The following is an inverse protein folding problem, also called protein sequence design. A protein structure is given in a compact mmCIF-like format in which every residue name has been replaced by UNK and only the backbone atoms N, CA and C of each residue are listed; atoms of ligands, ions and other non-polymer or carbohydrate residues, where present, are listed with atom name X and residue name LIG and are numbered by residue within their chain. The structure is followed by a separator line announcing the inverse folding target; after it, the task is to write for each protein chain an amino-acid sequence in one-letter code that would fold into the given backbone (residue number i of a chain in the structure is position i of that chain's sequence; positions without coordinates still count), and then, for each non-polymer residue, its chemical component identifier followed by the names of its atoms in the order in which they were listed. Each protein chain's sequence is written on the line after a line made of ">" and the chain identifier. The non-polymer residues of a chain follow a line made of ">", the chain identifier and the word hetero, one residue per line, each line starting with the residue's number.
data_IF_605954454987
#
_entry.id   IF_605954454987
#
_cell.length_a   1.000
_cell.length_b   1.000
_cell.length_c   1.000
_cell.angle_alpha   90.00
_cell.angle_beta   90.00
_cell.angle_gamma   90.00
#
_symmetry.space_group_name_H-M   'P 1'
#
loop_
_entity.id
_entity.type
_entity.pdbx_description
1 polymer ?
#
# COMPACT_ATOMS: atom_id res chain seq x y z
N UNK A 1 -29.77 27.45 13.06
CA UNK A 1 -29.51 26.07 13.46
C UNK A 1 -29.40 25.21 12.00
N UNK A 2 -30.46 25.55 11.33
CA UNK A 2 -30.56 24.86 10.13
C UNK A 2 -29.33 24.96 8.81
N UNK A 3 -29.10 26.12 9.09
CA UNK A 3 -28.22 26.87 8.04
C UNK A 3 -27.11 26.54 8.17
N UNK A 4 -26.25 26.46 9.15
CA UNK A 4 -25.08 25.55 9.37
C UNK A 4 -24.62 24.55 9.01
N UNK A 5 -25.59 23.76 9.03
CA UNK A 5 -25.78 22.20 8.01
C UNK A 5 -25.45 22.12 6.82
N UNK A 6 -26.20 22.96 6.23
CA UNK A 6 -26.23 23.20 4.66
C UNK A 6 -24.56 23.40 4.19
N UNK A 7 -23.95 24.38 5.23
CA UNK A 7 -22.76 24.47 4.78
C UNK A 7 -21.80 23.73 4.72
N UNK A 8 -22.03 23.21 5.61
CA UNK A 8 -20.68 21.77 5.87
C UNK A 8 -20.91 20.50 5.31
N UNK A 9 -22.26 20.43 4.66
CA UNK A 9 -22.57 19.65 3.61
C UNK A 9 -21.95 19.77 2.28
N UNK A 10 -22.06 20.93 1.84
CA UNK A 10 -21.69 22.06 0.65
C UNK A 10 -20.34 22.22 0.43
N UNK A 11 -19.64 22.08 1.81
CA UNK A 11 -17.83 22.29 1.82
C UNK A 11 -17.13 20.38 1.23
N UNK A 12 -17.97 19.79 2.18
CA UNK A 12 -17.48 18.37 1.79
C UNK A 12 -17.85 18.08 0.22
N UNK A 13 -18.85 18.35 -0.50
CA UNK A 13 -19.18 17.97 -1.53
C UNK A 13 -17.98 19.15 -2.69
N UNK A 14 -17.37 19.92 -2.19
CA UNK A 14 -16.99 20.89 -2.67
C UNK A 14 -15.07 20.44 -2.93
N UNK A 15 -15.00 19.84 -1.37
CA UNK A 15 -13.40 19.31 -2.18
C UNK A 15 -13.50 17.60 -2.47
N UNK A 16 -14.23 17.09 -2.93
CA UNK A 16 -14.43 16.01 -3.76
C UNK A 16 -14.25 16.59 -5.23
N UNK A 17 -14.77 17.60 -5.39
CA UNK A 17 -14.67 18.12 -7.38
C UNK A 17 -13.29 18.37 -7.92
N UNK A 18 -12.71 19.05 -6.89
CA UNK A 18 -11.49 19.82 -6.86
C UNK A 18 -9.88 18.86 -7.03
N UNK A 19 -10.15 17.30 -7.65
CA UNK A 19 -9.22 16.41 -8.02
C UNK A 19 -8.70 17.19 -9.75
N UNK A 20 -7.55 17.79 -9.62
CA UNK A 20 -6.88 17.76 -10.93
C UNK A 20 -7.00 17.06 -11.96
N UNK A 21 -7.10 17.34 -13.34
CA UNK A 21 -7.59 16.36 -14.10
C UNK A 21 -6.59 15.15 -14.73
N UNK A 22 -5.47 15.78 -14.24
CA UNK A 22 -4.01 14.47 -14.38
C UNK A 22 -3.96 13.50 -13.64
N UNK A 23 -5.37 13.20 -12.70
CA UNK A 23 -5.06 12.23 -11.42
C UNK A 23 -6.16 10.98 -12.42
N UNK A 24 -6.07 11.06 -13.53
CA UNK A 24 -6.82 9.73 -14.32
C UNK A 24 -6.13 8.13 -13.82
N UNK A 25 -5.40 8.54 -12.52
CA UNK A 25 -5.41 6.93 -11.87
C UNK A 25 -6.91 6.25 -11.68
N UNK A 26 -6.99 5.13 -11.92
CA UNK A 26 -8.28 4.55 -11.46
C UNK A 26 -8.65 5.08 -10.05
N UNK A 27 -9.65 5.49 -9.44
CA UNK A 27 -10.45 5.64 -8.34
C UNK A 27 -9.91 4.27 -7.43
N UNK A 28 -9.90 3.11 -7.88
CA UNK A 28 -9.52 1.83 -7.59
C UNK A 28 -8.33 1.54 -7.87
N UNK A 29 -7.30 0.90 -7.60
CA UNK A 29 -6.22 0.33 -7.86
C UNK A 29 -5.60 -1.45 -7.14
N UNK A 30 -5.42 -2.20 -7.70
CA UNK A 30 -4.98 -3.72 -6.91
C UNK A 30 -3.63 -3.21 -7.73
N UNK A 31 -2.72 -3.20 -7.77
CA UNK A 31 -1.48 -2.93 -8.11
C UNK A 31 0.04 -4.05 -7.26
N UNK A 32 0.10 -4.79 -8.27
CA UNK A 32 1.82 -5.61 -7.54
C UNK A 32 2.79 -4.35 -7.05
N UNK A 33 3.55 -4.76 -6.19
CA UNK A 33 4.62 -3.59 -6.01
C UNK A 33 5.71 -4.64 -5.15
N UNK A 34 7.07 -3.81 -5.53
CA UNK A 34 8.34 -4.03 -4.68
C UNK A 34 8.74 -3.55 -3.72
N UNK A 35 8.63 -4.04 -2.64
CA UNK A 35 9.55 -3.29 -1.34
C UNK A 35 10.82 -3.74 -1.28
N UNK A 36 11.82 -2.90 -0.80
CA UNK A 36 13.09 -3.50 -0.85
C UNK A 36 13.66 -3.73 0.45
N UNK A 37 14.50 -4.95 0.22
CA UNK A 37 14.30 -5.89 1.54
C UNK A 37 15.67 -5.69 1.79
N UNK A 38 16.97 -6.00 0.82
CA UNK A 38 17.93 -5.50 1.00
C UNK A 38 18.93 -5.23 -0.49
N UNK A 39 19.50 -3.95 -0.85
CA UNK A 39 20.47 -3.73 -1.82
C UNK A 39 21.60 -4.91 -1.55
N UNK A 40 22.10 -5.59 -2.25
CA UNK A 40 22.81 -6.22 -2.40
C UNK A 40 23.91 -5.87 -3.17
N UNK A 41 25.29 -6.39 -2.46
CA UNK A 41 26.67 -5.80 -3.36
C UNK A 41 26.54 -5.64 -4.72
N UNK A 42 26.98 -5.08 -5.42
CA UNK A 42 27.44 -5.02 -6.81
C UNK A 42 28.33 -5.74 -7.39
N UNK A 43 28.46 -6.98 -7.03
CA UNK A 43 29.68 -7.77 -7.35
C UNK A 43 29.01 -8.95 -8.16
N UNK A 44 29.56 -9.92 -9.34
CA UNK A 44 29.89 -10.84 -10.02
C UNK A 44 28.63 -11.49 -9.36
N UNK A 45 28.85 -12.12 -7.86
CA UNK A 45 27.89 -13.00 -7.47
C UNK A 45 26.56 -12.72 -7.32
N UNK A 46 26.51 -12.03 -7.24
CA UNK A 46 24.68 -10.91 -7.18
C UNK A 46 24.20 -10.26 -8.65
N UNK A 47 25.01 -10.82 -9.85
CA UNK A 47 24.30 -10.45 -11.18
C UNK A 47 23.70 -11.19 -11.88
N UNK A 48 22.59 -10.84 -12.66
CA UNK A 48 21.81 -11.74 -13.70
C UNK A 48 22.33 -11.33 -15.37
N UNK A 49 21.89 -11.72 -16.41
CA UNK A 49 22.35 -11.19 -17.82
C UNK A 49 20.71 -11.00 -17.67
N UNK A 50 20.68 -9.34 -18.40
CA UNK A 50 19.80 -8.82 -19.22
C UNK A 50 19.40 -9.52 -20.95
N UNK A 51 17.82 -9.05 -20.71
CA UNK A 51 17.75 -9.38 -22.32
C UNK A 51 18.14 -9.15 -23.06
N UNK A 52 19.09 -8.21 -23.33
CA UNK A 52 19.97 -7.77 -23.96
C UNK A 52 21.41 -8.32 -23.77
N UNK A 53 22.11 -9.09 -22.90
CA UNK A 53 23.17 -10.17 -22.64
C UNK A 53 23.65 -9.20 -21.42
N UNK A 54 23.70 -8.16 -21.31
CA UNK A 54 24.41 -7.19 -20.31
C UNK A 54 24.16 -7.51 -19.13
N UNK A 55 25.42 -7.45 -18.07
CA UNK A 55 25.31 -7.78 -16.32
C UNK A 55 24.25 -6.66 -15.72
N UNK A 56 23.62 -6.85 -14.98
CA UNK A 56 22.54 -6.06 -14.07
C UNK A 56 22.90 -6.59 -12.71
N UNK A 57 22.95 -5.80 -11.67
CA UNK A 57 22.73 -5.76 -10.44
C UNK A 57 21.50 -6.14 -10.07
N UNK A 58 21.52 -7.28 -9.04
CA UNK A 58 19.92 -7.49 -8.53
C UNK A 58 19.71 -7.20 -6.88
N UNK A 59 18.71 -6.93 -6.69
CA UNK A 59 18.35 -6.77 -5.04
C UNK A 59 17.39 -7.49 -4.82
N UNK A 60 17.50 -7.99 -3.61
CA UNK A 60 16.60 -8.42 -3.07
C UNK A 60 15.57 -7.65 -2.53
N UNK A 61 13.92 -7.82 -2.77
CA UNK A 61 12.80 -7.30 -2.65
C UNK A 61 11.95 -7.97 -1.97
N UNK A 62 10.47 -7.88 -1.69
CA UNK A 62 9.44 -8.31 -1.04
C UNK A 62 8.51 -7.86 -1.93
N UNK A 63 7.61 -9.05 -2.60
CA UNK A 63 6.90 -8.82 -3.42
C UNK A 63 5.89 -8.90 -2.87
N UNK A 64 4.16 -7.52 -3.15
CA UNK A 64 3.23 -7.50 -2.27
C UNK A 64 2.26 -6.98 -3.62
N UNK A 65 1.05 -6.80 -2.86
CA UNK A 65 -0.25 -6.25 -4.07
C UNK A 65 -0.96 -5.58 -3.07
N UNK A 66 -1.03 -4.41 -3.37
CA UNK A 66 -1.57 -3.24 -2.53
C UNK A 66 -3.38 -2.98 -3.12
N UNK A 67 -4.28 -2.98 -2.36
CA UNK A 67 -5.46 -2.56 -2.51
C UNK A 67 -5.60 -0.93 -2.15
N UNK A 68 -5.57 -0.17 -3.07
CA UNK A 68 -6.12 1.53 -2.42
C UNK A 68 -7.34 1.77 -3.27
N UNK A 69 -7.84 2.90 -2.29
CA UNK A 69 -8.94 3.79 -2.69
C UNK A 69 -8.88 4.91 -2.75
N UNK A 70 -9.60 6.04 -3.99
CA UNK A 70 -8.76 7.34 -3.40
C UNK A 70 -7.80 7.86 -2.60
N UNK A 71 -6.75 7.41 -3.58
CA UNK A 71 -4.97 7.03 -3.18
C UNK A 71 -4.38 6.60 -1.87
N UNK A 72 -5.99 6.07 -0.57
CA UNK A 72 -5.71 5.24 0.20
C UNK A 72 -5.31 4.03 0.48
N UNK A 73 -4.41 3.43 1.11
CA UNK A 73 -4.34 2.04 1.16
C UNK A 73 -5.45 1.27 2.27
N UNK A 74 -6.04 0.49 1.65
CA UNK A 74 -6.92 -0.42 2.26
C UNK A 74 -6.53 -1.58 3.02
N UNK A 75 -5.76 -2.50 2.08
CA UNK A 75 -5.14 -3.30 2.10
C UNK A 75 -3.98 -3.89 1.35
N UNK A 76 -3.06 -5.08 2.50
CA UNK A 76 -1.86 -5.13 1.62
C UNK A 76 -1.42 -6.83 1.77
N UNK A 77 -1.57 -8.28 0.71
CA UNK A 77 -0.86 -9.04 1.14
C UNK A 77 0.09 -9.20 0.00
N UNK A 78 0.49 -10.59 0.65
CA UNK A 78 1.88 -11.07 -0.19
C UNK A 78 1.49 -11.69 -1.33
N UNK A 79 1.99 -11.38 -2.69
CA UNK A 79 1.65 -12.16 -4.00
C UNK A 79 2.94 -12.94 -3.98
N UNK A 80 4.05 -12.35 -4.42
CA UNK A 80 5.01 -13.61 -4.53
C UNK A 80 6.09 -13.73 -3.55
N UNK A 81 6.49 -12.92 -2.51
CA UNK A 81 6.71 -13.34 -1.42
C UNK A 81 8.23 -12.25 -1.83
N UNK A 82 9.73 -13.22 -1.62
CA UNK A 82 10.65 -12.49 -1.73
C UNK A 82 10.88 -12.73 -3.31
N UNK A 83 11.87 -12.00 -3.79
CA UNK A 83 11.67 -11.42 -5.03
C UNK A 83 13.40 -11.07 -5.76
N UNK A 84 13.76 -11.14 -6.63
CA UNK A 84 15.15 -10.57 -7.32
C UNK A 84 14.80 -9.53 -8.15
N UNK A 85 15.00 -8.34 -8.08
CA UNK A 85 14.39 -7.21 -9.12
C UNK A 85 15.90 -6.64 -9.40
N UNK A 86 15.71 -6.22 -10.59
CA UNK A 86 16.21 -5.05 -11.38
C UNK A 86 16.20 -3.88 -11.70
N UNK A 87 16.44 -2.80 -11.92
CA UNK A 87 15.96 -1.67 -12.43
C UNK A 87 16.99 -1.29 -13.52
N UNK A 88 16.46 -1.23 -15.53
CA UNK A 88 16.90 -1.08 -16.12
C UNK A 88 17.00 0.80 -16.12
N UNK A 89 17.96 1.13 -17.10
CA UNK A 89 17.84 2.66 -17.13
C UNK A 89 16.52 3.30 -17.58
N UNK A 90 15.78 2.14 -18.32
CA UNK A 90 14.59 2.79 -19.14
C UNK A 90 13.44 2.45 -18.38
N UNK A 91 13.53 2.34 -17.04
CA UNK A 91 12.47 2.35 -16.18
C UNK A 91 11.92 0.85 -15.88
N UNK A 92 12.53 -0.21 -16.98
CA UNK A 92 11.66 -1.20 -17.01
C UNK A 92 12.12 -1.93 -15.91
N UNK A 93 11.12 -3.09 -14.87
CA UNK A 93 11.50 -3.56 -13.45
C UNK A 93 11.69 -4.97 -14.63
N UNK A 94 12.66 -5.49 -14.00
CA UNK A 94 12.82 -7.68 -14.29
C UNK A 94 12.76 -7.96 -12.69
N UNK A 95 11.87 -8.94 -12.96
CA UNK A 95 11.75 -9.25 -11.41
C UNK A 95 11.43 -11.08 -11.32
N UNK A 96 12.56 -11.64 -10.45
CA UNK A 96 12.31 -12.98 -10.57
C UNK A 96 12.21 -13.59 -8.95
N UNK A 97 11.13 -15.19 -9.07
CA UNK A 97 11.19 -15.37 -7.56
C UNK A 97 12.75 -16.03 -7.10
N UNK A 98 12.92 -15.83 -5.95
CA UNK A 98 13.77 -16.12 -5.46
C UNK A 98 13.29 -17.45 -4.37
N UNK A 99 14.05 -18.50 -5.06
CA UNK A 99 13.92 -19.91 -4.25
C UNK A 99 14.59 -19.68 -2.93
N UNK A 100 14.00 -20.96 -2.23
CA UNK A 100 15.00 -21.02 -0.67
C UNK A 100 16.30 -21.23 -0.85
N UNK A 101 16.50 -22.48 -1.87
CA UNK A 101 18.05 -22.46 -1.55
C UNK A 101 18.97 -20.89 -1.98
N UNK A 102 18.30 -19.99 -3.00
CA UNK A 102 19.58 -18.67 -3.31
C UNK A 102 19.14 -17.65 -1.96
N UNK A 103 18.42 -17.70 -1.31
CA UNK A 103 18.18 -16.86 -0.03
C UNK A 103 19.00 -17.79 0.87
N UNK A 104 18.99 -18.98 1.05
CA UNK A 104 20.57 -19.92 1.45
C UNK A 104 21.87 -19.11 1.62
N UNK A 105 21.99 -19.42 -0.10
CA UNK A 105 23.64 -18.88 -0.54
C UNK A 105 23.33 -17.42 0.11
N UNK A 106 22.39 -16.43 -0.19
CA UNK A 106 23.04 -15.37 0.08
C UNK A 106 23.10 -15.21 1.67
N UNK A 107 22.44 -15.85 2.62
CA UNK A 107 22.24 -15.86 4.14
C UNK A 107 23.94 -16.11 4.10
N UNK A 108 24.70 -17.20 3.40
CA UNK A 108 26.18 -17.49 3.71
C UNK A 108 26.73 -16.66 3.07
N UNK A 109 26.74 -16.28 1.94
CA UNK A 109 27.27 -15.11 1.47
C UNK A 109 27.62 -13.34 2.40
N UNK A 110 25.94 -13.31 2.70
CA UNK A 110 26.07 -12.25 3.37
C UNK A 110 25.99 -12.55 5.66
N UNK A 111 25.95 -13.40 5.94
CA UNK A 111 25.59 -13.77 7.45
C UNK A 111 24.11 -13.67 7.41
N UNK A 112 23.39 -12.71 6.86
CA UNK A 112 22.01 -12.05 7.09
C UNK A 112 20.95 -13.38 6.62
N UNK A 113 19.91 -13.88 7.37
CA UNK A 113 19.21 -14.81 7.34
C UNK A 113 17.45 -13.64 7.05
N UNK A 114 17.60 -13.64 5.83
CA UNK A 114 16.10 -12.62 5.51
C UNK A 114 15.13 -13.18 5.66
N UNK A 115 14.77 -14.40 5.33
CA UNK A 115 13.97 -15.52 5.35
C UNK A 115 13.21 -15.25 6.56
N UNK A 116 14.29 -15.31 8.21
CA UNK A 116 13.95 -15.01 9.20
C UNK A 116 13.48 -13.81 9.84
N UNK A 117 14.15 -12.30 9.65
CA UNK A 117 14.72 -11.49 9.82
C UNK A 117 13.25 -10.73 9.33
N UNK A 118 13.36 -10.40 8.10
CA UNK A 118 12.50 -9.45 7.35
C UNK A 118 10.99 -10.09 7.97
N UNK A 119 10.13 -8.92 8.06
CA UNK A 119 8.98 -9.21 8.88
C UNK A 119 8.34 -7.59 7.89
N UNK A 120 7.40 -8.05 6.62
CA UNK A 120 6.57 -7.16 5.95
C UNK A 120 5.48 -6.32 6.75
N UNK A 121 5.77 -4.62 6.95
CA UNK A 121 4.87 -4.16 7.75
C UNK A 121 3.27 -3.75 6.93
N UNK A 122 2.68 -4.75 6.73
CA UNK A 122 1.40 -4.92 6.19
C UNK A 122 0.47 -3.89 7.38
N UNK A 123 0.42 -3.40 8.35
CA UNK A 123 0.06 -2.57 8.96
C UNK A 123 -0.22 -1.44 8.58
N UNK A 124 1.07 -0.77 7.77
CA UNK A 124 1.16 0.56 7.28
C UNK A 124 0.20 0.54 6.17
N UNK A 125 -0.06 -0.34 5.06
CA UNK A 125 -1.44 -0.44 4.20
C UNK A 125 -2.85 -0.55 4.61
N UNK A 126 -3.03 -0.21 5.82
CA UNK A 126 -4.01 -0.40 6.41
C UNK A 126 -5.33 0.75 6.90
N UNK A 127 -4.20 2.20 6.72
CA UNK A 127 -4.61 3.47 7.37
C UNK A 127 -5.65 4.37 6.69
N UNK A 128 -5.94 3.76 5.37
CA UNK A 128 -7.40 3.97 4.86
C UNK A 128 -8.52 3.86 5.63
N UNK A 129 -8.57 2.56 6.28
CA UNK A 129 -9.66 2.67 7.09
C UNK A 129 -10.28 3.81 8.23
N UNK A 130 -8.72 4.04 8.71
CA UNK A 130 -9.27 5.67 9.52
C UNK A 130 -10.34 6.36 9.35
N UNK A 131 -10.29 7.41 7.64
CA UNK A 131 -11.31 8.02 8.06
C UNK A 131 -12.81 7.60 8.03
N UNK A 132 -12.82 6.16 7.09
CA UNK A 132 -13.75 5.50 7.19
C UNK A 132 -14.59 4.89 8.67
N UNK A 133 -13.65 4.42 9.45
CA UNK A 133 -14.23 4.12 10.76
C UNK A 133 -14.46 5.45 11.33
N UNK A 134 -13.81 6.63 11.08
CA UNK A 134 -14.18 8.04 11.80
C UNK A 134 -15.37 8.90 11.81
N UNK A 135 -15.72 8.20 10.02
CA UNK A 135 -17.00 8.59 9.42
C UNK A 135 -18.15 7.79 10.03
N UNK A 136 -17.95 6.65 10.36
CA UNK A 136 -19.09 5.69 10.44
C UNK A 136 -19.27 5.74 11.86
N UNK A 137 -18.31 6.31 13.13
CA UNK A 137 -18.45 6.95 13.97
C UNK A 137 -19.36 7.90 14.64
N UNK A 138 -19.21 8.80 13.45
CA UNK A 138 -19.34 10.28 13.57
C UNK A 138 -20.96 9.85 12.97
N UNK A 139 -21.14 9.29 12.28
CA UNK A 139 -22.88 9.09 12.26
C UNK A 139 -23.25 8.20 13.04
N UNK A 140 -22.99 7.45 13.78
CA UNK A 140 -23.06 6.72 15.04
C UNK A 140 -23.57 7.76 15.84
N UNK A 141 -22.98 8.43 16.19
CA UNK A 141 -23.10 9.45 17.48
C UNK A 141 -24.16 10.44 16.80
N UNK A 142 -24.28 10.63 15.45
CA UNK A 142 -25.15 11.76 14.91
C UNK A 142 -26.31 10.76 15.50
N UNK A 143 -26.56 9.56 15.07
CA UNK A 143 -28.07 8.94 15.32
C UNK A 143 -27.98 8.60 16.65
N UNK A 144 -27.55 8.36 17.65
CA UNK A 144 -27.60 8.37 19.00
C UNK A 144 -27.60 9.59 19.32
N UNK A 145 -27.29 10.90 19.30
CA UNK A 145 -27.42 11.87 19.92
C UNK A 145 -29.17 12.12 19.40
N UNK A 146 -29.85 12.17 18.60
CA UNK A 146 -31.33 12.43 17.57
C UNK A 146 -32.05 10.99 18.61
N UNK A 147 -31.62 9.78 18.68
CA UNK A 147 -32.71 9.26 19.83
C UNK A 147 -32.62 9.23 20.90
N UNK A 148 -31.50 10.32 21.31
CA UNK A 148 -31.68 10.19 22.34
C UNK A 148 -32.70 11.64 22.96
N UNK A 149 -32.73 12.92 21.79
CA UNK A 149 -33.50 13.69 21.83
C UNK A 149 -35.33 13.39 21.46
N UNK A 150 -35.41 12.06 20.74
CA UNK A 150 -36.85 11.89 20.35
C UNK A 150 -37.06 11.45 21.85
N UNK A 151 -36.52 10.37 22.59
CA UNK A 151 -36.86 10.14 24.04
C UNK A 151 -36.88 11.46 25.23
N UNK A 152 -35.95 12.32 25.30
CA UNK A 152 -36.18 13.35 25.88
C UNK A 152 -37.68 14.00 25.76
N UNK A 153 -38.19 14.31 24.31
CA UNK A 153 -39.37 15.11 23.99
C UNK A 153 -40.57 13.73 24.33
N UNK A 154 -40.47 12.47 24.35
CA UNK A 154 -41.46 11.96 24.83
C UNK A 154 -42.21 11.24 23.23
N UNK A 155 -41.80 11.70 22.11
CA UNK A 155 -42.32 11.28 21.01
C UNK A 155 -41.83 10.09 20.68
N UNK A 156 -42.95 8.86 20.64
CA UNK A 156 -42.74 7.49 20.62
C UNK A 156 -43.04 7.02 18.40
#
# INVERSE_FOLDING_TARGET
>A
MHMMRKIALAMMAGALLAVPASARRSAMSNTPEIALVADLPDDARFQAFGPDGSPVTLDLGWSYREFSAFWMPFAAWREQGFVFYSQSPDGTMNVALATRNELLAIKQLTGKDYEKDFHYPYWQHYWGWIPVLALLGYVWWLWRRERRRKDAEGIM
#
